data_IF_583417362682
#
_entry.id   IF_583417362682
#
_cell.length_a   1.000
_cell.length_b   1.000
_cell.length_c   1.000
_cell.angle_alpha   90.00
_cell.angle_beta   90.00
_cell.angle_gamma   90.00
#
_symmetry.space_group_name_H-M   'P 1'
#
loop_
_entity.id
_entity.type
_entity.pdbx_description
1 polymer ?
#
# COMPACT_ATOMS: atom_id res chain seq x y z
N UNK A 1 -8.10 47.86 3.61
CA UNK A 1 -7.52 46.74 2.97
C UNK A 1 -8.13 45.36 3.12
N UNK A 2 -9.07 44.67 1.98
CA UNK A 2 -9.88 44.03 1.70
C UNK A 2 -9.15 42.56 2.04
N UNK A 3 -9.17 41.74 2.94
CA UNK A 3 -9.28 40.28 3.14
C UNK A 3 -9.91 39.69 1.45
N UNK A 4 -8.63 39.59 0.71
CA UNK A 4 -9.17 38.68 -0.65
C UNK A 4 -8.76 37.28 -0.07
N UNK A 5 -9.78 36.40 0.39
CA UNK A 5 -9.78 34.88 0.65
C UNK A 5 -9.50 34.28 -0.78
N UNK A 6 -8.30 32.93 -0.68
CA UNK A 6 -7.88 32.50 -1.63
C UNK A 6 -9.48 32.09 -2.77
N UNK A 7 -9.62 31.82 -4.31
CA UNK A 7 -10.35 31.77 -5.26
C UNK A 7 -10.45 29.99 -4.47
N UNK A 8 -11.28 29.03 -4.00
CA UNK A 8 -11.22 27.96 -4.09
C UNK A 8 -12.01 27.57 -5.27
N UNK A 9 -11.48 26.50 -6.63
CA UNK A 9 -11.72 25.34 -7.46
C UNK A 9 -12.38 24.34 -7.18
N UNK A 10 -13.68 23.74 -7.29
CA UNK A 10 -14.22 22.52 -6.56
C UNK A 10 -13.76 21.75 -7.30
N UNK A 11 -13.26 20.71 -7.42
CA UNK A 11 -13.03 19.77 -8.28
C UNK A 11 -13.78 17.93 -7.43
N UNK A 12 -14.72 17.85 -7.47
CA UNK A 12 -14.81 16.96 -6.93
C UNK A 12 -15.19 17.03 -5.24
N UNK A 13 -16.26 15.85 -4.81
CA UNK A 13 -16.96 16.34 -3.66
C UNK A 13 -15.76 16.17 -2.16
N UNK A 14 -14.34 15.18 -2.74
CA UNK A 14 -13.60 14.53 -1.57
C UNK A 14 -11.98 15.45 -1.66
N UNK A 15 -11.53 16.23 -3.13
CA UNK A 15 -10.45 16.56 -3.07
C UNK A 15 -10.56 18.18 -3.65
N UNK A 16 -9.51 18.96 -3.51
CA UNK A 16 -9.57 20.17 -3.50
C UNK A 16 -8.42 21.04 -4.01
N UNK A 17 -8.43 21.98 -4.79
CA UNK A 17 -6.92 22.59 -4.92
C UNK A 17 -6.86 23.86 -4.60
N UNK A 18 -6.22 24.09 -3.98
CA UNK A 18 -6.27 25.59 -3.19
C UNK A 18 -4.67 26.43 -3.65
N UNK A 19 -4.76 27.67 -3.81
CA UNK A 19 -3.44 28.23 -4.01
C UNK A 19 -3.16 28.76 -2.43
N UNK A 20 -2.04 28.19 -1.78
CA UNK A 20 -1.29 28.98 -0.55
C UNK A 20 -0.31 29.63 -1.04
N UNK A 21 0.35 30.78 0.28
CA UNK A 21 1.10 31.76 0.11
C UNK A 21 2.19 31.31 1.68
N UNK A 22 3.07 30.92 0.77
CA UNK A 22 4.29 30.36 2.55
C UNK A 22 5.35 31.78 2.37
N UNK A 23 5.60 31.21 3.14
CA UNK A 23 6.84 32.40 3.85
C UNK A 23 8.37 31.53 3.35
N UNK A 24 8.71 31.71 2.13
CA UNK A 24 10.52 30.98 2.34
C UNK A 24 11.38 32.04 3.11
N UNK A 25 12.60 30.88 3.78
CA UNK A 25 13.41 31.48 4.52
C UNK A 25 14.54 32.68 3.52
N UNK A 26 14.65 33.73 3.74
CA UNK A 26 14.77 34.69 2.70
C UNK A 26 13.98 35.51 2.61
N UNK A 27 12.77 36.13 2.83
CA UNK A 27 11.87 37.03 2.84
C UNK A 27 10.79 36.88 1.70
N UNK A 28 10.80 35.95 0.93
CA UNK A 28 10.11 35.85 -0.25
C UNK A 28 8.53 35.25 0.28
N UNK A 29 6.98 35.25 0.01
CA UNK A 29 6.29 34.59 0.31
C UNK A 29 6.38 34.02 -0.76
N UNK A 30 6.07 32.77 -1.27
CA UNK A 30 5.69 31.71 -2.39
C UNK A 30 4.92 31.57 -2.95
N UNK A 31 3.50 31.55 -3.61
CA UNK A 31 2.42 31.12 -3.84
C UNK A 31 2.72 29.45 -4.62
N UNK A 32 2.83 28.37 -3.93
CA UNK A 32 2.41 26.88 -4.48
C UNK A 32 0.62 26.49 -4.23
N UNK A 33 0.79 25.99 -5.50
CA UNK A 33 -0.77 25.10 -5.73
C UNK A 33 -0.60 23.79 -4.32
N UNK A 34 -1.76 23.63 -3.46
CA UNK A 34 -2.02 22.58 -2.95
C UNK A 34 -3.09 21.88 -3.18
N UNK A 35 -2.75 20.46 -3.20
CA UNK A 35 -3.65 19.20 -4.04
C UNK A 35 -4.28 18.58 -2.31
N UNK A 36 -5.47 19.05 -1.79
CA UNK A 36 -5.68 18.49 -0.99
C UNK A 36 -6.92 17.61 -1.13
N UNK A 37 -6.17 16.09 -0.27
CA UNK A 37 -7.09 14.46 -0.30
C UNK A 37 -7.60 13.99 0.99
N UNK A 38 -8.15 13.16 0.92
CA UNK A 38 -9.04 12.79 2.14
C UNK A 38 -7.84 11.90 2.92
N UNK A 39 -7.86 10.87 3.74
CA UNK A 39 -7.60 9.89 4.28
C UNK A 39 -7.52 8.86 3.71
N UNK A 40 -5.93 8.50 3.16
CA UNK A 40 -5.56 7.66 2.16
C UNK A 40 -5.36 6.47 3.13
N UNK A 41 -5.35 5.31 2.51
CA UNK A 41 -5.00 3.84 3.22
C UNK A 41 -3.74 3.46 2.03
N UNK A 42 -3.15 2.40 2.84
CA UNK A 42 -2.17 1.46 1.91
C UNK A 42 -2.83 0.54 2.25
N UNK A 43 -3.01 -0.62 1.69
CA UNK A 43 -3.78 -1.75 1.91
C UNK A 43 -2.74 -3.49 2.04
N UNK A 44 -1.49 -2.69 1.46
CA UNK A 44 -0.20 -3.52 1.46
C UNK A 44 1.32 -2.94 2.09
N UNK A 45 1.39 -3.49 3.40
CA UNK A 45 2.43 -3.19 3.96
C UNK A 45 2.97 -4.36 4.60
N UNK A 46 4.27 -4.09 4.70
CA UNK A 46 5.15 -5.16 5.56
C UNK A 46 5.72 -4.59 6.65
N UNK A 47 5.60 -3.92 8.04
CA UNK A 47 5.84 -3.58 9.24
C UNK A 47 7.21 -4.14 10.00
N UNK A 48 6.81 -5.51 9.27
CA UNK A 48 8.19 -6.60 10.32
C UNK A 48 8.21 -6.58 11.06
N UNK A 49 6.94 -6.27 12.20
CA UNK A 49 7.14 -6.46 13.78
C UNK A 49 5.58 -7.29 14.08
N UNK A 50 5.80 -8.59 14.68
CA UNK A 50 6.96 -8.59 15.66
C UNK A 50 7.88 -9.73 14.55
N UNK A 51 9.46 -9.35 14.91
CA UNK A 51 10.60 -10.42 14.55
C UNK A 51 11.83 -9.85 13.57
N UNK A 52 11.36 -8.93 13.35
CA UNK A 52 11.86 -8.08 12.02
C UNK A 52 12.24 -6.82 12.18
N UNK A 53 12.37 -6.12 13.44
CA UNK A 53 12.32 -4.63 13.87
C UNK A 53 13.73 -4.06 13.46
N UNK A 54 15.17 -4.51 13.10
CA UNK A 54 15.82 -4.22 12.73
C UNK A 54 16.04 -3.72 11.00
N UNK A 55 14.89 -4.15 10.92
CA UNK A 55 14.41 -3.89 9.14
C UNK A 55 13.58 -2.54 9.19
N UNK A 56 12.42 -2.39 10.08
CA UNK A 56 11.47 -1.70 10.36
C UNK A 56 10.61 -2.02 11.52
N UNK A 57 10.06 -0.96 11.85
CA UNK A 57 9.03 -1.68 12.98
C UNK A 57 8.01 -0.81 12.76
N UNK A 58 6.63 -0.86 13.78
CA UNK A 58 5.21 -0.63 13.30
C UNK A 58 5.44 1.32 13.60
N UNK A 59 6.20 1.47 14.94
CA UNK A 59 6.33 3.08 15.02
C UNK A 59 7.28 3.75 13.57
N UNK A 60 8.23 3.29 13.45
CA UNK A 60 8.63 3.73 11.83
C UNK A 60 8.44 3.56 10.58
N UNK A 61 7.34 2.39 10.51
CA UNK A 61 6.68 2.14 9.22
C UNK A 61 5.19 2.99 9.12
N UNK A 62 4.73 3.49 10.29
CA UNK A 62 3.89 4.40 10.60
C UNK A 62 4.38 5.65 10.13
N UNK A 63 5.01 5.90 10.75
CA UNK A 63 5.69 6.93 10.38
C UNK A 63 6.27 7.53 9.03
N UNK A 64 6.77 6.42 8.35
CA UNK A 64 6.77 6.94 6.75
C UNK A 64 5.54 6.72 6.54
N UNK A 65 4.63 5.72 6.54
CA UNK A 65 3.04 5.98 6.08
C UNK A 65 2.66 7.73 6.19
N UNK A 66 2.80 8.40 7.39
CA UNK A 66 2.10 9.63 7.35
C UNK A 66 3.54 10.59 6.60
N UNK A 67 4.36 10.57 6.76
CA UNK A 67 5.29 11.35 5.83
C UNK A 67 5.04 10.95 4.17
N UNK A 68 4.50 9.72 4.04
CA UNK A 68 4.10 9.37 2.66
C UNK A 68 2.63 9.83 2.40
N UNK A 69 1.78 10.51 3.13
CA UNK A 69 0.32 10.79 3.24
C UNK A 69 -0.66 9.49 3.79
N UNK A 70 -0.19 8.51 3.47
CA UNK A 70 -0.97 7.65 3.89
C UNK A 70 -1.72 7.63 5.57
N UNK A 71 -2.80 7.67 5.98
CA UNK A 71 -2.83 7.96 7.01
C UNK A 71 -3.82 6.30 7.53
N UNK A 72 -3.88 5.58 6.80
CA UNK A 72 -4.39 4.14 7.05
C UNK A 72 -3.48 3.16 6.76
N UNK A 73 -2.73 1.94 7.38
CA UNK A 73 -2.20 0.90 6.97
C UNK A 73 -2.69 -0.84 7.28
N UNK A 74 -2.72 -1.35 6.43
CA UNK A 74 -3.18 -3.13 6.47
C UNK A 74 -2.24 -3.90 6.30
N UNK A 75 -1.64 -4.09 7.63
CA UNK A 75 -0.23 -5.07 7.85
C UNK A 75 -0.55 -6.36 7.52
N UNK A 76 0.33 -7.41 6.62
CA UNK A 76 0.48 -8.28 6.08
C UNK A 76 1.19 -9.74 7.28
N UNK A 77 0.81 -11.08 7.05
CA UNK A 77 1.10 -11.78 8.54
C UNK A 77 2.49 -12.36 8.51
N UNK A 78 3.21 -12.37 7.71
CA UNK A 78 4.43 -12.68 7.21
C UNK A 78 5.33 -12.43 8.05
N UNK A 79 5.55 -11.69 9.26
CA UNK A 79 5.88 -11.70 11.09
C UNK A 79 6.96 -12.71 10.95
N UNK A 80 7.99 -12.74 12.05
CA UNK A 80 8.45 -14.02 12.51
C UNK A 80 8.21 -14.01 14.22
N UNK A 81 7.25 -14.93 15.01
CA UNK A 81 6.19 -15.81 13.91
C UNK A 81 5.53 -15.58 13.57
N UNK A 82 4.85 -16.46 12.30
CA UNK A 82 3.81 -15.34 11.14
C UNK A 82 2.51 -15.50 11.68
N UNK A 83 1.19 -14.89 11.98
CA UNK A 83 0.34 -14.32 12.51
C UNK A 83 -0.68 -15.21 11.73
N UNK A 84 -0.64 -16.39 12.27
CA UNK A 84 -2.16 -17.02 11.72
C UNK A 84 -3.07 -17.81 12.57
N UNK A 85 -3.31 -17.21 13.78
CA UNK A 85 -4.34 -17.26 14.72
C UNK A 85 -4.58 -16.34 16.04
N UNK A 86 -5.70 -16.56 16.71
CA UNK A 86 -5.50 -15.28 17.76
C UNK A 86 -4.85 -14.51 18.57
N UNK A 87 -3.90 -15.82 19.06
CA UNK A 87 -2.89 -15.58 20.12
C UNK A 87 -2.18 -14.27 19.05
N UNK A 88 -1.39 -14.69 18.11
CA UNK A 88 -0.36 -13.88 17.49
C UNK A 88 -0.86 -12.61 17.15
N UNK A 89 -2.28 -13.14 16.56
CA UNK A 89 -3.33 -11.86 16.60
C UNK A 89 -3.54 -10.54 17.19
N UNK A 90 -3.71 -11.42 18.77
CA UNK A 90 -3.23 -10.50 19.41
C UNK A 90 -2.08 -9.96 20.38
N UNK A 91 -1.23 -10.58 20.30
CA UNK A 91 0.37 -10.08 20.48
C UNK A 91 0.73 -8.97 19.34
N UNK A 92 0.44 -9.08 18.42
CA UNK A 92 0.37 -8.05 17.00
C UNK A 92 -0.02 -6.79 17.29
N UNK A 93 -1.57 -6.96 17.75
CA UNK A 93 -2.55 -5.97 17.94
C UNK A 93 -2.01 -4.97 19.16
N UNK A 94 -1.39 -5.53 20.14
CA UNK A 94 -1.28 -4.87 21.17
C UNK A 94 0.26 -3.83 21.00
N UNK A 95 1.32 -4.13 20.18
CA UNK A 95 2.42 -3.82 19.41
C UNK A 95 1.87 -2.20 18.35
N UNK A 96 0.74 -2.59 17.98
CA UNK A 96 0.00 -1.55 16.96
C UNK A 96 -0.58 -0.61 18.06
N UNK A 97 -1.40 -0.94 19.11
CA UNK A 97 -1.82 -0.29 20.00
C UNK A 97 -0.83 0.50 21.14
N UNK A 98 0.08 0.09 21.09
CA UNK A 98 1.36 0.59 21.91
C UNK A 98 1.93 1.80 20.73
N UNK A 99 2.44 1.45 19.59
CA UNK A 99 3.23 1.83 18.75
C UNK A 99 2.85 2.45 17.35
N UNK A 100 1.81 2.29 16.76
CA UNK A 100 1.32 2.90 15.29
C UNK A 100 0.59 4.42 15.65
N UNK A 101 1.57 4.89 14.63
CA UNK A 101 1.54 7.15 14.60
C UNK A 101 -0.18 6.84 13.34
N UNK A 102 -0.34 6.49 12.82
CA UNK A 102 -1.66 6.14 11.82
C UNK A 102 -2.38 4.99 12.29
N UNK A 103 -3.84 5.14 11.46
CA UNK A 103 -4.34 3.89 11.56
C UNK A 103 -4.11 2.40 11.11
N UNK A 104 -4.70 1.60 11.56
CA UNK A 104 -4.03 0.48 11.21
C UNK A 104 -5.24 -0.94 11.00
N UNK A 105 -5.26 -1.66 10.12
CA UNK A 105 -5.96 -3.17 9.62
C UNK A 105 -4.52 -4.34 9.77
N UNK A 106 -5.09 -5.63 10.32
CA UNK A 106 -4.24 -6.70 10.49
C UNK A 106 -4.44 -7.41 9.83
N UNK A 107 -3.67 -8.36 8.92
CA UNK A 107 -3.96 -9.73 8.53
C UNK A 107 -3.85 -10.98 9.05
N UNK A 108 -4.82 -12.05 8.65
CA UNK A 108 -3.89 -12.92 9.59
C UNK A 108 -3.06 -13.70 7.72
N UNK A 109 -2.29 -14.74 8.44
CA UNK A 109 -2.63 -15.82 7.33
C UNK A 109 -2.78 -17.06 7.35
N UNK A 110 -3.01 -17.67 6.32
CA UNK A 110 -3.18 -19.74 6.28
C UNK A 110 -1.50 -20.13 5.82
N UNK A 111 -1.75 -21.28 5.96
CA UNK A 111 -0.78 -22.15 5.64
C UNK A 111 -1.50 -23.47 5.35
N UNK A 112 -0.24 -24.67 4.83
CA UNK A 112 -0.90 -26.27 4.36
C UNK A 112 -1.78 -26.60 5.63
N UNK A 113 -1.30 -26.62 6.62
CA UNK A 113 -1.98 -27.20 8.13
C UNK A 113 -1.91 -25.83 8.75
N UNK A 114 -2.06 -24.59 8.36
CA UNK A 114 -2.70 -23.97 9.53
C UNK A 114 -3.92 -22.86 9.01
N UNK A 115 -5.04 -23.01 9.32
CA UNK A 115 -6.21 -22.14 8.97
C UNK A 115 -6.61 -21.91 10.66
N UNK A 116 -7.02 -19.98 10.47
CA UNK A 116 -7.23 -19.34 11.55
C UNK A 116 -8.60 -19.56 12.21
N UNK A 117 -9.14 -19.19 12.98
CA UNK A 117 -10.80 -19.87 13.31
C UNK A 117 -11.66 -18.87 12.87
N UNK A 118 -12.78 -18.65 12.78
CA UNK A 118 -14.04 -17.84 12.35
C UNK A 118 -13.84 -16.71 13.44
N UNK A 119 -13.63 -17.07 14.70
CA UNK A 119 -13.80 -16.19 15.61
C UNK A 119 -12.79 -15.22 15.66
N UNK A 120 -10.61 -15.67 15.01
CA UNK A 120 -9.95 -14.94 14.55
C UNK A 120 -10.13 -13.60 13.07
N UNK A 121 -10.88 -14.24 12.44
CA UNK A 121 -11.59 -13.89 10.97
C UNK A 121 -11.91 -12.54 11.23
N UNK A 122 -13.20 -12.35 12.47
CA UNK A 122 -14.01 -11.13 12.90
C UNK A 122 -12.62 -9.92 13.63
N UNK A 123 -11.68 -10.27 13.63
CA UNK A 123 -10.32 -9.36 14.23
C UNK A 123 -9.42 -9.17 13.44
N UNK A 124 -9.75 -9.52 12.00
CA UNK A 124 -8.72 -9.15 10.81
C UNK A 124 -9.61 -8.53 9.61
N UNK A 125 -8.43 -7.67 9.27
CA UNK A 125 -9.49 -7.32 7.70
C UNK A 125 -9.31 -8.29 6.56
N UNK A 126 -8.70 -9.22 6.60
CA UNK A 126 -8.35 -10.04 5.42
C UNK A 126 -7.25 -11.44 5.81
N UNK A 127 -8.18 -12.95 5.25
CA UNK A 127 -6.64 -13.63 5.07
C UNK A 127 -6.04 -13.37 4.00
N UNK A 128 -4.56 -13.51 4.19
CA UNK A 128 -3.85 -13.04 3.09
C UNK A 128 -3.22 -14.65 2.56
N UNK A 129 -3.23 -15.20 1.55
CA UNK A 129 -2.69 -16.30 1.34
C UNK A 129 -1.55 -16.12 0.34
N UNK A 130 -0.35 -17.18 -0.01
CA UNK A 130 1.00 -16.79 -0.28
C UNK A 130 0.98 -18.38 -1.58
N UNK A 131 0.63 -18.37 -3.02
CA UNK A 131 0.87 -19.17 -3.74
C UNK A 131 2.08 -19.67 -4.59
N UNK A 132 3.39 -18.39 -4.01
CA UNK A 132 4.52 -18.63 -4.68
C UNK A 132 5.40 -18.91 -3.10
N UNK A 133 6.81 -18.96 -3.45
CA UNK A 133 7.74 -19.08 -2.42
C UNK A 133 7.79 -17.82 -1.78
N UNK A 134 7.01 -18.28 0.11
CA UNK A 134 7.49 -16.87 0.62
C UNK A 134 7.70 -17.07 2.57
N UNK A 135 8.03 -16.66 3.37
CA UNK A 135 8.13 -16.97 4.56
C UNK A 135 7.92 -17.80 5.18
N UNK A 136 8.19 -18.62 5.91
CA UNK A 136 7.73 -19.70 7.23
C UNK A 136 6.64 -20.34 6.17
N UNK A 137 5.73 -20.98 7.09
CA UNK A 137 5.05 -22.06 6.67
C UNK A 137 3.82 -21.93 5.56
N UNK A 138 3.90 -20.09 5.37
CA UNK A 138 2.85 -19.72 4.98
C UNK A 138 3.00 -19.87 2.90
N UNK A 139 3.30 -20.85 2.54
CA UNK A 139 3.39 -21.21 0.93
C UNK A 139 2.11 -22.77 1.17
N UNK A 140 1.25 -22.21 0.51
CA UNK A 140 0.10 -23.45 -0.45
C UNK A 140 0.09 -23.74 -1.38
N UNK A 141 0.74 -24.93 -1.49
CA UNK A 141 0.51 -25.51 -2.81
C UNK A 141 -0.71 -26.74 -3.10
N UNK A 142 -1.14 -26.90 -1.64
CA UNK A 142 -2.05 -27.73 -2.16
C UNK A 142 -3.81 -27.26 -2.39
N UNK A 143 -4.31 -28.12 -3.79
CA UNK A 143 -5.51 -27.64 -3.69
C UNK A 143 -6.66 -27.97 -3.00
N UNK A 144 -6.04 -29.21 -2.53
CA UNK A 144 -7.32 -29.56 -0.90
C UNK A 144 -7.03 -28.35 0.13
N UNK A 145 -6.10 -27.87 0.47
CA UNK A 145 -5.87 -26.69 1.35
C UNK A 145 -6.65 -25.50 1.23
N UNK A 146 -6.51 -25.31 -0.15
CA UNK A 146 -7.38 -23.74 -0.86
C UNK A 146 -8.48 -23.97 -1.21
N UNK A 147 -9.17 -25.51 -1.22
CA UNK A 147 -10.62 -25.35 -1.23
C UNK A 147 -11.02 -25.70 0.42
N UNK A 148 -10.23 -26.24 1.46
CA UNK A 148 -10.41 -25.99 2.69
C UNK A 148 -11.10 -24.70 2.89
N UNK A 149 -10.12 -23.84 2.71
CA UNK A 149 -9.92 -22.38 2.96
C UNK A 149 -11.41 -21.56 2.59
N UNK A 150 -11.57 -21.70 1.17
CA UNK A 150 -12.15 -20.83 0.69
C UNK A 150 -13.54 -21.74 0.67
N UNK A 151 -13.82 -22.85 1.19
CA UNK A 151 -15.12 -23.03 2.05
C UNK A 151 -15.56 -22.74 3.59
N UNK A 152 -14.29 -22.71 4.45
CA UNK A 152 -14.93 -22.68 5.85
C UNK A 152 -14.27 -21.20 5.99
N UNK A 153 -13.40 -20.47 5.32
CA UNK A 153 -13.29 -18.58 5.59
C UNK A 153 -14.43 -18.09 5.65
N UNK A 154 -14.91 -17.16 6.73
CA UNK A 154 -16.69 -15.87 6.71
C UNK A 154 -16.00 -15.40 5.61
N UNK A 155 -17.50 -15.78 4.97
CA UNK A 155 -18.07 -14.73 3.70
C UNK A 155 -17.46 -12.82 3.84
N UNK A 156 -17.58 -12.27 4.95
CA UNK A 156 -17.48 -11.41 5.46
C UNK A 156 -16.16 -10.81 5.07
N UNK A 157 -15.36 -11.75 5.41
CA UNK A 157 -13.74 -11.47 5.42
C UNK A 157 -12.78 -11.62 4.26
N UNK A 158 -12.62 -10.92 3.59
CA UNK A 158 -12.07 -10.93 2.25
C UNK A 158 -10.75 -11.64 1.95
N UNK A 159 -10.49 -12.26 0.45
CA UNK A 159 -9.48 -13.34 0.90
C UNK A 159 -8.17 -12.86 -0.01
N UNK A 160 -7.24 -12.25 0.22
CA UNK A 160 -6.26 -11.27 -0.55
C UNK A 160 -4.94 -12.70 -1.05
N UNK A 161 -4.62 -12.64 -2.23
CA UNK A 161 -3.69 -14.07 -2.93
C UNK A 161 -2.56 -12.87 -3.29
N UNK A 162 -1.14 -13.47 -2.73
CA UNK A 162 -0.04 -13.58 -4.24
C UNK A 162 -0.06 -14.62 -4.51
N UNK A 163 -0.29 -14.27 -6.08
CA UNK A 163 -0.14 -14.88 -7.13
C UNK A 163 0.61 -14.46 -8.02
N UNK A 164 1.40 -15.35 -9.02
CA UNK A 164 2.12 -14.96 -10.47
C UNK A 164 2.05 -15.59 -11.08
N UNK A 165 1.44 -15.39 -12.37
CA UNK A 165 1.40 -15.73 -14.04
C UNK A 165 0.41 -16.82 -13.90
N UNK A 166 0.69 -17.71 -13.84
CA UNK A 166 -0.54 -19.58 -13.97
C UNK A 166 -1.07 -19.79 -13.22
N UNK A 167 -0.43 -19.56 -11.61
CA UNK A 167 -1.13 -19.74 -10.69
C UNK A 167 -1.93 -18.46 -9.92
N UNK A 168 -2.34 -17.43 -10.79
CA UNK A 168 -3.28 -16.55 -10.89
C UNK A 168 -4.46 -17.58 -11.06
N UNK A 169 -4.58 -18.33 -11.51
CA UNK A 169 -5.74 -18.72 -12.34
C UNK A 169 -6.90 -19.58 -11.22
N UNK A 170 -5.58 -20.41 -10.26
CA UNK A 170 -6.18 -21.39 -9.78
C UNK A 170 -7.44 -20.31 -8.19
N UNK A 171 -7.05 -18.90 -7.82
CA UNK A 171 -8.07 -18.20 -7.15
C UNK A 171 -8.88 -17.71 -7.46
N UNK A 172 -8.94 -17.28 -8.94
CA UNK A 172 -9.78 -17.05 -9.88
C UNK A 172 -11.30 -17.94 -10.26
N UNK A 173 -10.86 -19.36 -10.26
CA UNK A 173 -11.55 -20.52 -10.27
C UNK A 173 -12.12 -20.87 -9.49
N UNK A 174 -11.63 -20.57 -7.88
CA UNK A 174 -12.32 -20.84 -6.60
C UNK A 174 -13.13 -20.03 -6.77
N UNK A 175 -12.60 -18.55 -6.55
CA UNK A 175 -13.92 -17.67 -6.33
C UNK A 175 -14.76 -17.89 -7.07
N UNK A 176 -15.02 -17.72 -8.66
CA UNK A 176 -16.41 -18.38 -9.32
C UNK A 176 -16.67 -19.67 -8.68
N UNK A 177 -15.88 -20.87 -8.36
CA UNK A 177 -16.72 -21.86 -8.10
C UNK A 177 -17.65 -21.73 -6.93
N UNK A 178 -17.21 -21.09 -6.14
CA UNK A 178 -17.28 -20.78 -4.60
C UNK A 178 -18.11 -19.41 -4.05
N UNK A 179 -18.34 -18.34 -4.96
CA UNK A 179 -18.88 -17.15 -5.03
C UNK A 179 -18.47 -16.45 -4.01
N UNK A 180 -17.15 -16.76 -3.58
CA UNK A 180 -16.47 -16.07 -2.72
C UNK A 180 -15.35 -14.99 -3.42
N UNK A 181 -15.80 -13.56 -2.90
CA UNK A 181 -14.76 -12.40 -3.12
C UNK A 181 -12.98 -12.89 -2.89
N UNK A 182 -12.47 -12.74 -3.98
CA UNK A 182 -10.74 -12.54 -4.22
C UNK A 182 -10.29 -11.58 -4.46
N UNK A 183 -8.81 -11.12 -3.68
CA UNK A 183 -8.49 -9.68 -3.91
C UNK A 183 -7.26 -10.58 -4.19
N UNK A 184 -6.59 -10.05 -5.98
CA UNK A 184 -4.68 -10.59 -6.32
C UNK A 184 -4.24 -9.18 -5.90
N UNK A 185 -3.34 -9.76 -5.22
CA UNK A 185 -2.21 -8.75 -5.19
C UNK A 185 -1.21 -8.54 -6.09
N UNK A 186 -0.86 -7.27 -5.77
CA UNK A 186 0.50 -6.77 -6.53
C UNK A 186 0.69 -7.52 -7.97
N UNK A 187 -0.53 -7.03 -9.23
CA UNK A 187 -0.56 -7.56 -10.54
C UNK A 187 0.94 -6.87 -11.04
N UNK A 188 1.35 -7.60 -11.87
CA UNK A 188 2.67 -7.27 -12.70
C UNK A 188 2.94 -7.50 -13.98
N UNK A 189 2.46 -7.93 -14.54
CA UNK A 189 2.07 -8.47 -16.02
C UNK A 189 1.10 -8.28 -16.99
N UNK A 190 1.54 -7.85 -17.77
CA UNK A 190 0.49 -7.38 -19.25
C UNK A 190 -0.51 -8.89 -19.17
N UNK A 191 -0.18 -10.04 -19.48
CA UNK A 191 -1.28 -11.25 -19.28
C UNK A 191 -1.50 -11.39 -18.31
N UNK A 192 -1.02 -11.36 -17.01
CA UNK A 192 -1.55 -11.40 -15.28
C UNK A 192 -2.94 -9.82 -15.40
N UNK A 193 -2.73 -8.63 -15.75
CA UNK A 193 -4.21 -7.68 -15.60
C UNK A 193 -5.05 -7.99 -16.75
N UNK A 194 -4.67 -8.54 -18.03
CA UNK A 194 -5.20 -9.09 -19.07
C UNK A 194 -6.41 -10.13 -18.81
N UNK A 195 -6.01 -11.11 -17.79
CA UNK A 195 -6.36 -12.49 -17.15
C UNK A 195 -7.47 -11.54 -16.38
N UNK A 196 -6.98 -10.92 -15.20
CA UNK A 196 -8.02 -10.06 -14.04
C UNK A 196 -9.07 -9.37 -15.48
N UNK A 197 -9.19 -8.67 -16.10
CA UNK A 197 -9.43 -7.71 -17.20
C UNK A 197 -11.41 -9.16 -17.28
N UNK A 198 -10.43 -10.32 -18.23
CA UNK A 198 -11.28 -11.26 -18.65
C UNK A 198 -12.10 -11.96 -17.57
N UNK A 199 -11.63 -12.25 -16.29
CA UNK A 199 -12.80 -12.45 -15.59
C UNK A 199 -13.69 -12.00 -14.61
N UNK A 200 -13.17 -10.86 -14.57
CA UNK A 200 -14.04 -9.24 -14.12
C UNK A 200 -15.28 -8.96 -15.56
N UNK A 201 -14.75 -9.17 -16.67
CA UNK A 201 -16.00 -9.20 -17.64
C UNK A 201 -16.93 -10.06 -17.33
N UNK A 202 -16.11 -11.66 -17.52
CA UNK A 202 -16.95 -12.48 -17.17
C UNK A 202 -18.15 -12.84 -15.67
N UNK A 203 -17.93 -11.53 -14.72
CA UNK A 203 -18.64 -11.78 -13.53
C UNK A 203 -17.77 -12.57 -13.06
N UNK A 204 -16.60 -12.39 -12.73
CA UNK A 204 -15.65 -13.54 -11.67
C UNK A 204 -15.96 -12.29 -10.51
N UNK A 205 -15.94 -12.80 -8.69
CA UNK A 205 -15.94 -11.78 -7.91
C UNK A 205 -14.33 -11.41 -7.72
N UNK A 206 -13.72 -11.02 -8.23
CA UNK A 206 -12.37 -10.99 -8.19
C UNK A 206 -12.12 -9.29 -8.22
N UNK A 207 -11.01 -8.97 -7.52
CA UNK A 207 -10.33 -7.50 -7.41
C UNK A 207 -9.09 -7.94 -7.38
N UNK A 208 -7.92 -6.99 -8.16
CA UNK A 208 -6.83 -6.91 -7.99
C UNK A 208 -6.09 -5.84 -7.64
N UNK A 209 -4.90 -5.37 -7.14
CA UNK A 209 -4.13 -4.09 -6.83
C UNK A 209 -2.67 -4.30 -7.47
N UNK A 210 -2.64 -3.01 -8.02
CA UNK A 210 -1.02 -2.49 -8.66
C UNK A 210 -0.14 -2.10 -8.07
N UNK A 211 1.22 -2.35 -7.75
CA UNK A 211 1.94 -1.62 -7.16
C UNK A 211 2.91 -0.16 -7.95
N UNK A 212 3.04 0.71 -6.64
CA UNK A 212 3.84 1.38 -7.91
C UNK A 212 5.36 1.29 -8.44
N UNK A 213 5.96 0.25 -7.82
CA UNK A 213 7.10 -0.10 -8.64
C UNK A 213 6.71 -1.00 -9.85
N UNK A 214 5.79 -1.48 -9.71
CA UNK A 214 5.57 -1.93 -11.24
C UNK A 214 4.67 -1.10 -12.39
N UNK A 215 4.12 -0.12 -11.81
CA UNK A 215 3.66 0.87 -12.84
C UNK A 215 4.78 2.15 -13.22
N UNK A 216 6.17 2.14 -12.47
CA UNK A 216 6.88 2.98 -12.59
C UNK A 216 8.36 2.66 -12.75
N UNK A 217 8.65 1.79 -12.50
CA UNK A 217 10.01 0.63 -12.75
C UNK A 217 9.98 -0.44 -13.75
N UNK A 218 11.18 -1.10 -14.11
CA UNK A 218 11.27 -1.97 -15.47
C UNK A 218 12.23 -2.92 -15.11
N UNK A 219 12.46 -4.10 -16.02
CA UNK A 219 13.29 -4.90 -15.46
C UNK A 219 15.01 -4.49 -15.72
N UNK A 220 14.68 -3.19 -16.31
CA UNK A 220 15.95 -2.51 -16.60
C UNK A 220 16.56 -1.82 -15.56
N UNK A 221 15.74 -1.06 -14.85
CA UNK A 221 15.93 -0.68 -13.18
C UNK A 221 15.97 -1.44 -12.06
N UNK A 222 15.68 -2.75 -12.28
CA UNK A 222 16.28 -3.59 -11.60
C UNK A 222 17.33 -4.30 -11.84
N UNK A 223 18.30 -4.44 -12.78
CA UNK A 223 19.52 -4.49 -13.54
C UNK A 223 20.17 -3.53 -12.66
N UNK A 224 19.73 -2.15 -12.84
CA UNK A 224 20.99 -1.30 -12.04
C UNK A 224 20.63 -1.18 -11.08
N UNK A 225 19.59 -1.52 -10.59
CA UNK A 225 19.68 -1.61 -8.71
C UNK A 225 20.53 -2.50 -8.25
N UNK A 226 20.68 -3.71 -8.82
CA UNK A 226 20.94 -5.09 -8.91
C UNK A 226 20.57 -5.79 -7.51
N UNK A 227 20.80 -6.46 -6.58
CA UNK A 227 20.07 -6.74 -5.13
C UNK A 227 19.19 -5.50 -5.05
N UNK A 228 19.32 -4.71 -5.04
CA UNK A 228 18.06 -3.76 -4.09
C UNK A 228 16.75 -4.13 -4.86
N UNK A 229 17.38 -4.50 -6.03
CA UNK A 229 15.84 -4.39 -7.31
C UNK A 229 15.00 -5.79 -7.36
N UNK A 230 15.61 -6.78 -6.19
CA UNK A 230 14.98 -7.62 -6.17
C UNK A 230 13.58 -7.73 -5.11
N UNK A 231 12.53 -8.29 -5.99
CA UNK A 231 11.53 -8.22 -5.36
C UNK A 231 10.36 -9.34 -6.30
N UNK A 232 9.28 -9.50 -5.53
CA UNK A 232 8.23 -10.68 -5.88
C UNK A 232 6.65 -9.72 -5.80
N UNK A 233 6.17 -9.50 -7.00
CA UNK A 233 6.30 -10.21 -8.54
C UNK A 233 7.62 -9.36 -8.82
N UNK A 234 8.35 -9.68 -9.44
CA UNK A 234 10.34 -9.28 -10.40
C UNK A 234 9.47 -8.00 -11.27
N UNK A 235 10.02 -6.81 -11.12
CA UNK A 235 9.99 -5.76 -12.23
C UNK A 235 9.81 -6.69 -14.13
N UNK A 236 8.93 -6.32 -14.34
CA UNK A 236 8.39 -6.61 -15.72
C UNK A 236 9.50 -5.57 -16.65
N UNK A 237 8.84 -6.07 -18.14
CA UNK A 237 9.32 -5.01 -18.95
C UNK A 237 8.82 -3.72 -19.08
N UNK A 238 8.94 -2.93 -20.18
CA UNK A 238 7.91 -1.88 -20.23
C UNK A 238 6.74 -2.27 -21.14
N UNK A 239 6.60 -3.26 -21.84
CA UNK A 239 5.39 -3.81 -22.14
C UNK A 239 4.73 -4.37 -21.15
N UNK A 240 5.27 -4.73 -20.28
CA UNK A 240 4.15 -4.80 -18.31
C UNK A 240 3.09 -3.32 -17.98
N UNK A 241 4.59 -2.45 -17.79
CA UNK A 241 4.35 -1.72 -17.40
C UNK A 241 3.07 -0.83 -18.00
N UNK A 242 3.45 -0.67 -19.28
CA UNK A 242 2.46 0.02 -20.16
C UNK A 242 1.01 -1.26 -20.25
N UNK A 243 0.89 -1.89 -20.34
CA UNK A 243 -0.10 -2.86 -20.13
C UNK A 243 -1.17 -2.48 -18.58
N UNK A 244 -0.40 -2.32 -17.66
CA UNK A 244 -0.96 -2.34 -16.62
C UNK A 244 -1.41 -0.93 -16.44
N UNK A 245 -0.85 0.78 -16.92
CA UNK A 245 -1.09 1.94 -17.48
C UNK A 245 -2.59 1.74 -17.98
N UNK A 246 -2.45 1.37 -19.54
CA UNK A 246 -3.36 0.97 -19.97
C UNK A 246 -4.37 0.48 -19.75
N UNK A 247 -4.34 -0.81 -18.80
CA UNK A 247 -5.70 -1.29 -17.83
C UNK A 247 -5.98 -0.92 -16.50
N UNK A 248 -5.67 0.47 -16.02
CA UNK A 248 -6.23 0.92 -14.64
C UNK A 248 -7.21 1.16 -14.89
N UNK A 249 -7.81 0.67 -15.60
CA UNK A 249 -9.80 0.84 -15.15
C UNK A 249 -10.31 -0.40 -14.41
N UNK A 250 -9.51 -1.57 -14.72
CA UNK A 250 -9.90 -2.85 -14.29
C UNK A 250 -8.76 -3.50 -12.91
N UNK A 251 -8.26 -2.18 -12.50
CA UNK A 251 -7.79 -2.07 -11.14
C UNK A 251 -8.13 -1.81 -10.05
N UNK A 252 -8.48 -2.47 -8.76
CA UNK A 252 -9.19 -1.62 -7.58
C UNK A 252 -9.18 -0.72 -6.83
N UNK A 253 -7.23 -0.92 -6.38
CA UNK A 253 -6.72 -0.32 -5.68
C UNK A 253 -5.31 0.09 -6.28
N UNK A 254 -4.21 0.82 -5.70
CA UNK A 254 -2.81 1.17 -5.89
C UNK A 254 -2.43 0.84 -3.78
N UNK A 255 -1.70 -0.52 -3.73
CA UNK A 255 -0.91 -0.43 -2.90
C UNK A 255 0.70 -0.35 -2.90
N UNK A 256 1.54 -0.20 -1.85
CA UNK A 256 2.96 0.28 -1.77
C UNK A 256 3.65 -1.33 -1.70
N UNK A 257 3.02 -2.14 -1.02
CA UNK A 257 3.77 -3.89 -0.97
C UNK A 257 5.33 -3.39 -0.30
N UNK A 258 4.91 -2.14 0.73
CA UNK A 258 6.51 -1.54 1.48
C UNK A 258 6.62 -2.90 2.27
N UNK A 259 7.83 -3.38 1.62
CA UNK A 259 8.43 -4.53 2.14
C UNK A 259 10.16 -4.65 2.13
N UNK A 260 9.98 -3.43 3.40
CA UNK A 260 11.88 -2.80 4.00
C UNK A 260 12.61 -3.53 4.38
N UNK A 261 14.00 -3.64 3.81
CA UNK A 261 14.78 -4.82 4.28
C UNK A 261 16.38 -3.95 4.24
N UNK A 262 17.10 -4.32 5.51
CA UNK A 262 18.58 -3.91 5.79
C UNK A 262 19.07 -3.64 4.26
N UNK A 263 20.01 -2.37 4.16
CA UNK A 263 21.33 -2.74 3.06
C UNK A 263 22.32 -3.96 3.17
N UNK A 264 22.71 -4.29 4.15
CA UNK A 264 23.26 -5.47 4.79
C UNK A 264 22.67 -6.71 4.46
N UNK A 265 21.21 -6.74 4.71
CA UNK A 265 20.11 -8.02 3.57
C UNK A 265 20.36 -7.92 2.62
N UNK A 266 19.96 -7.20 2.02
CA UNK A 266 19.94 -7.13 0.29
C UNK A 266 21.39 -7.03 -0.11
N UNK A 267 23.09 -6.79 0.46
CA UNK A 267 24.22 -7.03 -0.04
C UNK A 267 24.43 -8.54 0.44
N UNK A 268 23.19 -9.12 0.95
CA UNK A 268 24.24 -11.16 1.21
C UNK A 268 24.04 -11.53 0.37
N UNK A 269 24.41 -12.73 0.63
CA UNK A 269 24.67 -13.86 -0.57
C UNK A 269 22.88 -14.45 -1.10
N UNK A 270 22.33 -14.36 -0.26
CA UNK A 270 20.84 -14.91 -0.23
C UNK A 270 19.98 -13.15 -0.58
N UNK A 271 19.84 -12.61 -1.19
CA UNK A 271 19.27 -11.30 -0.24
C UNK A 271 17.68 -10.95 -1.01
N UNK A 272 16.84 -11.07 0.01
CA UNK A 272 15.36 -10.99 -0.05
C UNK A 272 14.40 -10.08 -0.42
N UNK A 273 13.52 -10.77 -1.47
CA UNK A 273 13.04 -9.68 -2.05
C UNK A 273 12.10 -9.13 -1.71
N UNK A 274 12.33 -7.36 -1.96
CA UNK A 274 11.47 -6.86 -1.65
C UNK A 274 11.67 -5.11 -1.47
N UNK A 275 11.21 -3.93 -1.52
CA UNK A 275 11.15 -2.89 -1.77
C UNK A 275 10.57 -1.96 -0.60
N UNK A 276 11.07 -0.70 -0.22
CA UNK A 276 10.18 0.15 0.88
C UNK A 276 9.34 0.80 -0.55
N UNK A 277 7.83 1.63 -0.26
CA UNK A 277 7.64 2.44 -1.02
C UNK A 277 5.86 3.06 -0.66
N UNK A 278 6.36 3.13 0.65
CA UNK A 278 4.76 3.46 1.14
C UNK A 278 5.13 5.31 1.09
N UNK A 279 6.30 5.77 1.21
CA UNK A 279 6.32 6.91 1.63
C UNK A 279 6.63 7.98 0.10
N UNK A 280 7.01 6.93 -1.15
CA UNK A 280 7.07 7.57 -2.28
C UNK A 280 5.88 7.33 -3.31
N UNK A 281 4.83 6.22 -3.07
CA UNK A 281 3.43 5.78 -3.26
C UNK A 281 2.87 6.76 -4.05
N UNK A 282 2.58 8.04 -3.03
CA UNK A 282 1.58 9.46 -3.34
C UNK A 282 1.95 9.96 -4.06
N UNK A 283 3.62 10.27 -3.74
CA UNK A 283 4.36 11.43 -4.51
C UNK A 283 4.58 10.91 -6.13
N UNK A 284 4.39 9.93 -6.31
CA UNK A 284 4.71 9.15 -7.78
C UNK A 284 3.25 8.84 -8.55
N UNK A 285 2.12 8.52 -7.95
CA UNK A 285 0.88 8.56 -8.26
C UNK A 285 0.50 10.11 -8.46
N UNK A 286 0.69 10.99 -7.71
CA UNK A 286 0.07 12.35 -8.22
C UNK A 286 1.06 12.97 -9.24
N UNK A 287 2.55 12.61 -9.37
CA UNK A 287 3.34 12.88 -10.43
C UNK A 287 2.63 12.58 -11.46
N UNK A 288 2.02 11.06 -11.58
CA UNK A 288 1.30 10.65 -12.94
C UNK A 288 0.04 11.34 -13.37
N UNK A 289 -0.60 11.89 -12.14
CA UNK A 289 -1.74 13.03 -12.30
C UNK A 289 -1.33 14.12 -13.26
N UNK A 290 -0.18 14.64 -12.99
CA UNK A 290 -0.03 16.01 -13.49
C UNK A 290 0.95 15.77 -14.79
N UNK A 291 1.46 14.39 -15.42
CA UNK A 291 1.67 13.97 -16.42
C UNK A 291 0.60 13.74 -17.15
N UNK A 292 -0.56 13.64 -16.55
CA UNK A 292 -1.44 13.38 -17.55
C UNK A 292 -2.33 11.98 -17.85
N UNK A 293 -1.46 10.90 -17.06
CA UNK A 293 -1.52 9.67 -17.08
C UNK A 293 -2.69 8.61 -16.40
N UNK A 294 -3.10 9.70 -15.47
CA UNK A 294 -4.19 9.18 -14.44
C UNK A 294 -5.00 10.68 -14.18
N UNK A 295 -6.44 10.14 -13.82
CA UNK A 295 -6.70 11.41 -13.27
C UNK A 295 -7.11 11.39 -11.78
N UNK A 296 -7.36 12.65 -11.25
CA UNK A 296 -7.33 12.94 -9.85
C UNK A 296 -8.58 12.25 -8.96
N UNK A 297 -9.82 12.29 -10.01
CA UNK A 297 -10.76 11.35 -9.67
C UNK A 297 -10.54 10.09 -9.50
N UNK A 298 -9.19 9.19 -10.06
CA UNK A 298 -9.05 8.05 -10.44
C UNK A 298 -7.38 7.82 -9.49
N UNK A 299 -6.88 8.86 -9.16
CA UNK A 299 -6.02 8.54 -7.51
C UNK A 299 -7.06 8.16 -6.62
N UNK A 300 -7.95 9.09 -6.06
CA UNK A 300 -8.84 8.90 -4.94
C UNK A 300 -9.76 7.37 -4.99
N UNK A 301 -9.55 7.14 -6.27
CA UNK A 301 -10.82 6.11 -6.10
C UNK A 301 -9.45 5.05 -5.53
N UNK A 302 -8.57 4.94 -6.39
CA UNK A 302 -7.05 4.20 -5.76
C UNK A 302 -6.87 3.82 -4.42
N UNK A 303 -6.45 5.24 -3.95
CA UNK A 303 -6.16 5.12 -3.16
C UNK A 303 -7.06 5.29 -1.35
N UNK A 304 -8.24 5.59 -1.84
CA UNK A 304 -9.06 6.54 -0.81
C UNK A 304 -10.33 5.35 -0.98
N UNK A 305 -11.02 4.70 -1.68
CA UNK A 305 -12.50 4.27 -1.93
C UNK A 305 -12.26 2.98 -2.05
N UNK A 306 -10.87 2.65 -2.89
CA UNK A 306 -11.08 1.17 -3.27
C UNK A 306 -10.54 0.21 -2.28
N UNK A 307 -9.32 0.58 -1.17
CA UNK A 307 -9.36 -0.19 -0.12
C UNK A 307 -10.28 -0.35 0.79
N UNK A 308 -11.42 0.53 0.95
CA UNK A 308 -12.37 0.63 1.44
C UNK A 308 -13.42 -0.35 0.99
N UNK A 309 -13.65 -0.30 -0.23
CA UNK A 309 -14.85 -1.54 -1.22
C UNK A 309 -13.83 -2.53 -0.74
N UNK A 310 -12.74 -3.41 -1.23
CA UNK A 310 -12.05 -4.38 -1.21
C UNK A 310 -12.49 -4.79 0.09
N UNK A 311 -11.57 -3.78 1.35
CA UNK A 311 -11.15 -4.87 2.63
C UNK A 311 -12.70 -4.39 3.31
N UNK A 312 -13.56 -4.19 3.73
CA UNK A 312 -14.76 -3.29 4.03
C UNK A 312 -14.45 -2.26 5.19
N UNK A 313 -13.12 -1.47 5.30
CA UNK A 313 -12.65 -0.36 6.06
C UNK A 313 -13.26 0.58 5.62
N UNK A 314 -13.14 1.44 6.78
CA UNK A 314 -13.94 3.19 6.26
C UNK A 314 -11.91 3.73 6.86
N UNK A 315 -11.85 4.87 5.85
CA UNK A 315 -10.85 5.68 5.78
C UNK A 315 -10.68 6.42 6.85
N UNK A 316 -9.49 6.98 7.95
CA UNK A 316 -9.67 7.61 9.00
C UNK A 316 -10.22 8.87 8.37
N UNK A 317 -10.86 9.68 8.90
CA UNK A 317 -10.67 10.92 8.83
C UNK A 317 -9.87 11.87 8.92
N UNK A 318 -9.55 12.18 7.81
CA UNK A 318 -7.96 12.99 7.64
C UNK A 318 -8.08 13.84 6.77
N UNK A 319 -6.90 14.67 6.44
CA UNK A 319 -6.71 15.79 5.64
C UNK A 319 -5.37 15.66 4.82
N UNK A 320 -4.90 15.27 3.80
CA UNK A 320 -3.54 15.11 2.90
C UNK A 320 -3.49 16.38 2.21
N UNK A 321 -2.41 17.15 2.53
CA UNK A 321 -1.92 18.53 1.59
C UNK A 321 -0.74 18.35 0.96
N UNK A 322 -0.94 18.37 -0.13
CA UNK A 322 0.39 18.04 -1.22
C UNK A 322 1.00 19.13 -1.76
N UNK A 323 2.13 19.66 -1.34
CA UNK A 323 2.58 20.62 -2.78
C UNK A 323 2.82 20.04 -4.32
N UNK A 324 1.88 20.68 -5.38
CA UNK A 324 2.42 20.28 -6.27
C UNK A 324 2.63 21.37 -7.82
N UNK A 325 3.34 20.95 -8.54
CA UNK A 325 3.70 21.91 -9.52
C UNK A 325 5.37 21.97 -9.35
N UNK A 326 5.56 21.96 -8.13
CA UNK A 326 7.22 22.17 -7.93
C UNK A 326 7.87 20.56 -8.59
N UNK A 327 9.20 20.78 -8.57
CA UNK A 327 10.36 19.81 -8.73
C UNK A 327 11.16 19.19 -8.24
N UNK A 328 10.57 17.87 -7.02
CA UNK A 328 11.61 17.50 -6.02
C UNK A 328 11.90 16.68 -6.49
N UNK A 329 12.86 15.55 -5.49
CA UNK A 329 13.91 14.83 -5.73
C UNK A 329 13.85 13.83 -4.94
N UNK A 330 13.22 12.52 -5.13
CA UNK A 330 13.06 11.41 -4.05
C UNK A 330 14.69 10.95 -3.77
N UNK A 331 14.84 11.20 -1.85
CA UNK A 331 16.31 10.47 -1.76
C UNK A 331 15.97 9.98 -0.71
N UNK A 332 16.86 9.08 -0.27
CA UNK A 332 16.88 8.06 1.17
C UNK A 332 16.77 8.75 1.77
N UNK A 333 17.65 10.04 2.42
CA UNK A 333 18.47 10.73 3.44
C UNK A 333 16.92 11.41 3.84
N UNK A 334 15.69 11.81 3.30
CA UNK A 334 14.59 12.30 3.49
C UNK A 334 13.28 11.94 3.79
N UNK A 335 13.74 10.53 3.83
CA UNK A 335 12.69 9.45 4.14
C UNK A 335 12.53 8.36 5.50
N UNK A 336 11.77 8.06 5.97
CA UNK A 336 11.49 7.96 7.26
C UNK A 336 11.33 6.40 7.93
N UNK A 337 11.69 5.46 6.47
CA UNK A 337 11.42 4.06 6.95
C UNK A 337 12.77 3.87 7.07
N UNK A 338 13.33 2.87 8.32
CA UNK A 338 13.95 2.49 8.90
C UNK A 338 15.11 1.74 8.09
N UNK A 339 14.83 1.38 7.20
CA UNK A 339 15.86 0.73 5.96
C UNK A 339 17.12 1.63 5.28
N UNK A 340 16.32 2.86 5.48
CA UNK A 340 17.64 3.69 4.90
C UNK A 340 17.94 3.85 3.50
N UNK A 341 17.31 3.01 2.34
CA UNK A 341 17.05 3.37 1.11
C UNK A 341 15.55 3.75 0.10
N UNK A 342 16.14 3.68 -1.12
CA UNK A 342 14.48 3.24 -1.84
C UNK A 342 15.21 3.26 -3.38
N UNK A 343 14.12 1.95 -3.79
CA UNK A 343 14.19 2.30 -5.47
C UNK A 343 14.49 3.38 -6.64
N UNK A 344 13.81 4.65 -5.52
CA UNK A 344 13.68 5.65 -6.73
C UNK A 344 14.80 7.17 -6.28
N UNK A 345 16.01 6.33 -5.90
CA UNK A 345 16.61 7.27 -5.50
C UNK A 345 17.18 8.34 -6.40
N UNK A 346 17.40 9.82 -6.30
CA UNK A 346 16.99 10.80 -7.48
C UNK A 346 16.19 10.40 -8.72
N UNK A 347 15.21 9.79 -8.52
CA UNK A 347 13.89 9.93 -9.11
C UNK A 347 13.38 11.78 -8.91
N UNK A 348 13.00 12.43 -10.03
CA UNK A 348 12.05 12.94 -9.69
C UNK A 348 10.71 13.35 -9.88
N UNK A 349 9.83 14.00 -9.28
CA UNK A 349 8.60 14.18 -8.72
C UNK A 349 8.27 15.31 -8.82
N UNK A 350 6.57 15.48 -8.64
CA UNK A 350 5.85 16.66 -9.42
C UNK A 350 5.01 17.10 -8.28
N UNK A 351 5.35 16.44 -6.51
CA UNK A 351 4.47 16.79 -5.34
C UNK A 351 5.48 15.94 -4.43
N UNK A 352 4.97 16.43 -3.45
CA UNK A 352 5.35 16.53 -2.06
C UNK A 352 4.69 16.53 -0.97
N UNK A 353 4.83 15.84 -0.13
CA UNK A 353 3.81 15.38 1.12
C UNK A 353 4.02 17.16 1.83
N UNK A 354 3.26 18.23 2.44
CA UNK A 354 3.33 19.38 3.80
C UNK A 354 2.69 19.04 4.50
N UNK A 355 1.54 18.44 4.94
CA UNK A 355 0.72 18.25 5.64
C UNK A 355 0.26 16.95 5.91
N UNK A 356 -0.49 16.35 6.82
CA UNK A 356 -1.31 15.50 7.27
C UNK A 356 -2.06 16.03 8.42
N UNK A 357 -2.75 16.01 8.56
CA UNK A 357 -4.22 16.09 9.43
C UNK A 357 -5.43 14.84 9.39
N UNK A 358 -4.81 14.13 11.06
CA UNK A 358 -5.66 13.06 11.25
C UNK A 358 -5.86 13.32 12.49
N UNK A 359 -7.94 13.11 12.46
CA UNK A 359 -9.10 13.03 13.31
C UNK A 359 -8.41 15.02 13.85
N UNK A 360 -8.35 15.66 13.39
CA UNK A 360 -8.21 17.28 13.51
C UNK A 360 -6.82 17.53 14.67
N UNK A 361 -5.89 16.61 14.51
CA UNK A 361 -4.23 16.62 14.63
C UNK A 361 -3.66 16.65 13.73
N UNK A 362 -2.38 17.23 13.58
CA UNK A 362 -1.31 17.85 12.47
C UNK A 362 -0.48 16.71 12.97
N UNK A 363 -0.21 15.26 12.25
CA UNK A 363 0.54 14.77 12.64
C UNK A 363 1.75 14.11 12.06
N UNK A 364 1.92 14.91 10.38
CA UNK A 364 2.85 15.22 10.37
C UNK A 364 3.37 16.54 9.21
N UNK A 365 4.10 17.57 9.19
CA UNK A 365 4.27 19.05 8.75
C UNK A 365 5.73 18.89 8.47
N UNK A 366 6.30 19.13 7.09
CA UNK A 366 7.22 19.74 6.18
C UNK A 366 8.28 18.96 6.87
N UNK A 367 8.33 17.56 6.61
CA UNK A 367 9.19 16.96 6.85
C UNK A 367 9.29 16.19 7.95
N UNK A 368 8.68 16.46 9.35
CA UNK A 368 9.36 15.90 10.31
C UNK A 368 7.10 15.25 10.74
N UNK A 369 7.58 14.11 11.67
CA UNK A 369 6.30 13.43 11.94
C UNK A 369 6.12 13.57 13.29
N UNK A 370 4.62 13.98 13.47
CA UNK A 370 4.30 14.57 14.99
C UNK A 370 3.15 13.36 15.44
N UNK A 371 3.15 12.83 14.71
CA UNK A 371 2.04 11.76 15.46
C UNK A 371 2.76 10.56 16.20
N UNK A 372 2.45 10.98 17.73
CA UNK A 372 2.71 10.12 18.82
C UNK A 372 2.55 8.58 18.31
N UNK A 373 3.39 7.79 18.83
CA UNK A 373 3.63 6.23 19.05
C UNK A 373 1.81 6.02 19.68
N UNK A 374 1.47 5.25 19.44
CA UNK A 374 -0.23 4.77 19.95
C UNK A 374 -1.18 5.43 19.30
N UNK A 375 -1.18 6.85 18.76
CA UNK A 375 -1.94 7.26 18.29
C UNK A 375 -2.95 7.01 17.38
N UNK A 376 -2.50 6.40 16.45
CA UNK A 376 -3.19 5.00 15.83
C UNK A 376 -4.59 4.50 16.01
N UNK A 377 -5.70 4.12 15.12
CA UNK A 377 -6.63 3.66 15.76
C UNK A 377 -7.26 2.13 14.91
N UNK A 378 -7.48 0.88 15.29
CA UNK A 378 -7.83 0.00 14.85
C UNK A 378 -9.24 -0.13 13.29
N UNK A 379 -8.56 -0.32 12.05
CA UNK A 379 -9.48 -0.29 10.78
C UNK A 379 -10.22 -2.15 11.27
N UNK A 380 -11.45 -2.23 11.17
CA UNK A 380 -12.01 -2.99 10.96
C UNK A 380 -13.00 -3.03 9.96
N UNK A 381 -13.27 -4.48 9.04
CA UNK A 381 -14.32 -4.44 8.18
C UNK A 381 -15.71 -4.09 8.51
N UNK A 382 -16.73 -2.91 8.22
CA UNK A 382 -17.63 -2.80 8.50
C UNK A 382 -19.27 -3.80 7.95
#
# INVERSE_FOLDING_TARGET
MGDSQPAMARLGAQSQQVLGLFFVPGGRWAAVTLLVLPGLIDAHVHLREPGGEHKEDVASGTAAALAGGITGVLDMPNNVPPITGGRQLARKRALFEERARCDYGLFLGAGEQTLPSTQDAAEAVGLKLYLTPTYGPLRLESLGALLAIFRSWPAATPIAVHAEGTSMAIPILLAQLTGRRVHLCHVARADEIALVRVAKERGAPVTCEVTPHHLFLTREDARALGALGQMKPPLGGMEDVEALWRNLDVVDLVASDHAPHTLAEKQGADPPPGVPGVETMLPLMVTAVYEGRLSLERLVELLHEGPQRVYGVRAPEATVEVETGGRFEIRAAALHTRCGWTPYEGRRVSARVRRVVLRGRTVFEDGHVLGEPGSGRRLLPV
#
